data_IF_177538722008
#
_entry.id   IF_177538722008
#
_cell.length_a   1.000
_cell.length_b   1.000
_cell.length_c   1.000
_cell.angle_alpha   90.00
_cell.angle_beta   90.00
_cell.angle_gamma   90.00
#
_symmetry.space_group_name_H-M   'P 1'
#
loop_
_entity.id
_entity.type
_entity.pdbx_description
1 polymer ?
#
# COMPACT_ATOMS: atom_id res chain seq x y z
N UNK A 1 10.73 -38.74 -4.24
CA UNK A 1 10.25 -37.05 -4.52
C UNK A 1 11.11 -36.06 -3.68
N UNK A 2 12.03 -35.33 -3.68
CA UNK A 2 12.60 -34.62 -3.27
C UNK A 2 12.20 -33.64 -2.64
N UNK A 3 12.13 -33.26 -1.53
CA UNK A 3 11.22 -32.20 -0.58
C UNK A 3 12.63 -31.42 -0.60
N UNK A 4 12.62 -29.98 -1.18
CA UNK A 4 13.31 -29.00 -0.89
C UNK A 4 12.93 -28.00 -0.21
N UNK A 5 13.45 -28.02 1.02
CA UNK A 5 12.88 -26.99 1.92
C UNK A 5 13.42 -25.55 1.81
N UNK A 6 12.15 -25.00 1.31
CA UNK A 6 12.54 -23.30 1.43
C UNK A 6 12.96 -22.72 2.40
N UNK A 7 14.48 -22.46 2.87
CA UNK A 7 15.29 -21.85 3.41
C UNK A 7 15.67 -20.63 3.26
N UNK A 8 14.19 -19.51 4.43
CA UNK A 8 14.13 -18.36 4.39
C UNK A 8 15.29 -18.22 5.33
N UNK A 9 15.89 -17.53 4.59
CA UNK A 9 17.33 -16.59 5.25
C UNK A 9 16.68 -15.29 5.64
N UNK A 10 16.27 -15.34 6.60
CA UNK A 10 15.76 -13.90 7.39
C UNK A 10 16.84 -13.31 7.38
N UNK A 11 17.53 -12.20 6.09
CA UNK A 11 18.44 -11.58 6.46
C UNK A 11 17.86 -10.14 7.66
N UNK A 12 19.03 -10.17 8.47
CA UNK A 12 18.75 -9.61 9.44
C UNK A 12 19.35 -7.90 9.33
N UNK A 13 18.12 -7.05 9.57
CA UNK A 13 18.28 -5.83 8.97
C UNK A 13 19.69 -4.74 9.23
N UNK A 14 20.11 -5.07 9.79
CA UNK A 14 22.03 -5.13 10.31
C UNK A 14 22.78 -5.66 9.03
N UNK A 15 22.61 -6.48 8.49
CA UNK A 15 23.13 -7.15 6.96
C UNK A 15 22.81 -6.34 5.81
N UNK A 16 21.45 -5.97 5.84
CA UNK A 16 21.35 -4.80 4.64
C UNK A 16 21.98 -3.61 4.10
N UNK A 17 22.47 -3.72 2.97
CA UNK A 17 22.82 -2.60 2.44
C UNK A 17 21.86 -1.62 2.91
N UNK A 18 22.63 -0.14 3.22
CA UNK A 18 21.41 0.94 3.85
C UNK A 18 20.91 1.50 2.79
N UNK A 19 21.41 0.88 1.01
CA UNK A 19 20.45 1.67 -0.12
C UNK A 19 19.12 1.10 -0.14
N UNK A 20 19.20 -0.30 0.05
CA UNK A 20 18.22 -1.36 0.05
C UNK A 20 17.18 -0.95 1.12
N UNK A 21 17.48 -0.05 2.18
CA UNK A 21 16.05 0.06 3.09
C UNK A 21 15.81 1.44 2.89
N UNK A 22 16.16 2.21 2.43
CA UNK A 22 15.85 3.21 2.01
C UNK A 22 15.42 3.00 0.64
N UNK A 23 15.52 2.55 -0.41
CA UNK A 23 14.55 2.46 -1.16
C UNK A 23 13.58 1.68 -0.35
N UNK A 24 13.75 0.40 0.20
CA UNK A 24 12.48 0.14 0.52
C UNK A 24 11.48 1.19 1.40
N UNK A 25 12.45 1.71 2.44
CA UNK A 25 11.48 3.18 2.89
C UNK A 25 10.45 3.92 2.02
N UNK A 26 11.09 4.14 1.20
CA UNK A 26 10.87 5.39 -0.11
C UNK A 26 9.51 4.44 -0.72
N UNK A 27 9.56 3.42 -1.25
CA UNK A 27 8.40 2.34 -1.79
C UNK A 27 7.41 2.64 -0.93
N UNK A 28 7.61 2.24 0.28
CA UNK A 28 6.42 1.68 1.10
C UNK A 28 5.98 3.13 1.61
N UNK A 29 6.15 3.73 1.69
CA UNK A 29 5.71 5.54 2.07
C UNK A 29 4.82 5.74 0.91
N UNK A 30 5.56 5.87 -0.50
CA UNK A 30 4.49 6.21 -1.94
C UNK A 30 3.55 5.35 -1.84
N UNK A 31 3.62 3.72 -1.97
CA UNK A 31 2.59 3.12 -1.40
C UNK A 31 1.41 3.31 -0.38
N UNK A 32 2.19 3.87 0.68
CA UNK A 32 0.85 4.06 2.00
C UNK A 32 0.15 5.48 1.40
N UNK A 33 1.05 6.52 1.16
CA UNK A 33 0.64 7.73 0.47
C UNK A 33 -1.00 7.41 -0.61
N UNK A 34 -0.38 6.49 -1.83
CA UNK A 34 -1.46 6.38 -2.71
C UNK A 34 -2.55 5.20 -2.10
N UNK A 35 -2.21 5.08 -0.86
CA UNK A 35 -3.68 4.07 0.02
C UNK A 35 -4.49 5.18 0.59
N UNK A 36 -4.35 6.38 0.90
CA UNK A 36 -4.13 7.03 2.15
C UNK A 36 -5.06 8.29 2.10
N UNK A 37 -3.99 8.75 0.94
CA UNK A 37 -4.79 10.28 0.19
C UNK A 37 -6.10 10.00 -0.85
N UNK A 38 -6.43 9.16 -1.14
CA UNK A 38 -7.95 8.97 -1.77
C UNK A 38 -8.99 9.20 -0.91
N UNK A 39 -8.66 7.97 -0.01
CA UNK A 39 -9.53 7.82 0.96
C UNK A 39 -9.87 9.09 1.79
N UNK A 40 -8.81 9.73 2.37
CA UNK A 40 -8.88 10.81 3.17
C UNK A 40 -9.61 11.98 2.45
N UNK A 41 -9.21 12.44 0.99
CA UNK A 41 -9.50 13.43 0.51
C UNK A 41 -11.33 13.00 -0.02
N UNK A 42 -11.58 11.56 0.03
CA UNK A 42 -13.54 10.94 -0.07
C UNK A 42 -13.82 11.73 1.10
N UNK A 43 -13.19 11.60 2.22
CA UNK A 43 -13.24 11.48 4.25
C UNK A 43 -13.97 12.91 3.77
N UNK A 44 -13.16 13.83 3.49
CA UNK A 44 -12.99 15.24 3.92
C UNK A 44 -14.00 16.13 3.19
N UNK A 45 -13.96 15.68 1.51
CA UNK A 45 -14.81 16.00 0.42
C UNK A 45 -16.31 15.69 1.01
N UNK A 46 -16.85 14.50 1.73
CA UNK A 46 -18.30 14.25 1.83
C UNK A 46 -18.36 14.96 3.37
N UNK A 47 -17.58 15.08 4.37
CA UNK A 47 -17.92 16.00 5.70
C UNK A 47 -18.22 17.43 5.03
N UNK A 48 -17.09 18.03 4.24
CA UNK A 48 -17.85 19.38 3.85
C UNK A 48 -19.33 19.77 2.76
N UNK A 49 -19.40 18.33 2.49
CA UNK A 49 -20.77 18.70 1.69
C UNK A 49 -22.50 18.26 2.83
N UNK A 50 -21.88 18.63 3.93
CA UNK A 50 -22.74 18.23 5.70
C UNK A 50 -23.25 16.77 5.24
N UNK A 51 -22.64 16.11 5.26
CA UNK A 51 -22.94 14.58 5.35
C UNK A 51 -22.36 14.03 6.40
N UNK A 52 -23.28 13.39 7.23
CA UNK A 52 -22.75 13.09 8.89
C UNK A 52 -21.52 11.95 8.90
N UNK A 53 -20.37 12.61 9.77
CA UNK A 53 -19.31 12.11 10.10
C UNK A 53 -19.13 10.15 9.77
N UNK A 54 -20.00 10.06 10.39
CA UNK A 54 -20.22 8.53 10.69
C UNK A 54 -20.50 7.90 9.07
N UNK A 55 -21.13 8.10 8.46
CA UNK A 55 -21.57 7.89 6.66
C UNK A 55 -20.29 7.81 5.79
N UNK A 56 -19.74 9.48 6.46
CA UNK A 56 -18.49 9.86 5.58
C UNK A 56 -17.63 8.88 6.07
N UNK A 57 -17.46 8.42 7.23
CA UNK A 57 -15.93 8.10 7.93
C UNK A 57 -16.28 6.69 6.93
N UNK A 58 -17.76 5.75 7.09
CA UNK A 58 -18.08 4.67 6.47
C UNK A 58 -17.83 4.34 4.80
N UNK A 59 -17.57 5.71 4.33
CA UNK A 59 -17.36 5.27 3.00
C UNK A 59 -15.67 5.62 2.51
N UNK A 60 -15.41 6.73 3.59
CA UNK A 60 -13.96 6.79 3.10
C UNK A 60 -12.68 5.53 3.87
N UNK A 61 -13.57 4.53 4.38
CA UNK A 61 -13.45 3.66 4.93
C UNK A 61 -13.38 2.48 4.17
N UNK A 62 -14.50 2.29 3.64
CA UNK A 62 -14.94 1.60 2.50
C UNK A 62 -13.99 1.50 1.05
N UNK A 63 -13.59 2.76 1.08
CA UNK A 63 -12.90 2.78 -0.21
C UNK A 63 -11.23 2.45 0.00
N UNK A 64 -11.00 2.85 1.51
CA UNK A 64 -9.55 2.54 1.50
C UNK A 64 -9.71 0.99 1.33
N UNK A 65 -10.19 -0.18 1.91
CA UNK A 65 -10.24 -1.49 1.37
C UNK A 65 -10.81 -1.56 0.52
N UNK A 66 -11.03 -1.04 -0.51
CA UNK A 66 -11.46 -1.12 -2.04
C UNK A 66 -10.08 -1.26 -2.76
N UNK A 67 -9.12 0.27 -2.48
CA UNK A 67 -8.07 0.45 -2.66
C UNK A 67 -6.71 -0.85 -2.65
N UNK A 68 -6.71 -1.16 -1.35
CA UNK A 68 -6.08 -2.30 -0.66
C UNK A 68 -6.35 -3.65 -1.32
N UNK A 69 -7.65 -4.01 -1.76
CA UNK A 69 -8.30 -4.95 -2.49
C UNK A 69 -7.66 -5.03 -4.07
N UNK A 70 -7.19 -3.38 -4.92
CA UNK A 70 -6.69 -3.54 -5.42
C UNK A 70 -5.47 -3.61 -5.74
N UNK A 71 -4.73 -3.33 -4.62
CA UNK A 71 -3.21 -3.10 -4.26
C UNK A 71 -2.28 -4.11 -5.00
N UNK A 72 -2.87 -5.45 -5.32
CA UNK A 72 -2.19 -6.04 -6.09
C UNK A 72 -2.36 -5.98 -7.82
N UNK A 73 -3.29 -5.21 -8.17
CA UNK A 73 -3.18 -4.78 -9.34
C UNK A 73 -2.44 -3.80 -9.98
N UNK A 74 -2.46 -2.85 -9.13
CA UNK A 74 -1.52 -1.58 -8.73
C UNK A 74 -0.06 -2.28 -8.86
N UNK A 75 0.08 -2.95 -7.76
CA UNK A 75 1.69 -3.73 -7.55
C UNK A 75 2.11 -4.55 -9.33
N UNK A 76 0.80 -4.58 -9.96
CA UNK A 76 1.42 -5.57 -11.33
C UNK A 76 1.23 -4.59 -12.35
N UNK A 77 0.69 -3.77 -12.10
CA UNK A 77 0.78 -2.08 -13.39
C UNK A 77 1.93 -1.61 -13.01
N UNK A 78 2.50 -1.57 -11.77
CA UNK A 78 3.37 -1.01 -11.51
C UNK A 78 4.57 -1.72 -12.05
N UNK A 79 4.51 -2.82 -11.54
CA UNK A 79 5.74 -3.79 -11.49
C UNK A 79 6.06 -3.86 -13.41
N UNK A 80 4.89 -3.66 -14.29
CA UNK A 80 4.42 -4.28 -15.79
C UNK A 80 5.28 -2.71 -16.08
N UNK A 81 5.48 -1.46 -15.44
CA UNK A 81 5.91 0.07 -16.55
C UNK A 81 7.38 -0.05 -15.87
N UNK A 82 7.95 -0.53 -15.14
CA UNK A 82 8.97 -0.57 -14.64
C UNK A 82 10.30 -1.69 -15.59
N UNK A 83 9.59 -2.48 -16.62
CA UNK A 83 9.85 -3.73 -17.12
C UNK A 83 10.44 -3.66 -18.42
N UNK A 84 10.22 -2.15 -18.46
CA UNK A 84 10.34 -1.59 -20.10
C UNK A 84 11.76 -0.66 -19.98
#
# INVERSE_FOLDING_TARGET
MSRTALKFESQRIDKLPPDILIKGTWVSTAMALILTLPSLGLFIGLYEMGINIGISAGIGFGLHFALLAFSRRISKAISSLFED
#
